data_IF_838317400870
#
_entry.id   IF_838317400870
#
_cell.length_a   1.000
_cell.length_b   1.000
_cell.length_c   1.000
_cell.angle_alpha   90.00
_cell.angle_beta   90.00
_cell.angle_gamma   90.00
#
_symmetry.space_group_name_H-M   'P 1'
#
loop_
_entity.id
_entity.type
_entity.pdbx_description
1 polymer ?
#
# COMPACT_ATOMS: atom_id res chain seq x y z
N UNK A 1 -13.42 1.41 -11.74
CA UNK A 1 -12.20 0.42 -11.74
C UNK A 1 -11.76 0.70 -10.31
N UNK A 2 -11.83 -0.83 -10.09
CA UNK A 2 -11.00 -0.65 -8.17
C UNK A 2 -9.71 -0.72 -8.45
N UNK A 3 -9.09 0.53 -7.89
CA UNK A 3 -7.52 0.76 -7.81
C UNK A 3 -6.90 0.63 -6.41
N UNK A 4 -7.27 -0.18 -5.56
CA UNK A 4 -7.22 -0.18 -4.60
C UNK A 4 -7.24 -1.81 -4.25
N UNK A 5 -6.40 -2.42 -3.28
CA UNK A 5 -6.35 -3.74 -3.26
C UNK A 5 -7.39 -4.11 -2.17
N UNK A 6 -8.21 -4.04 -1.46
CA UNK A 6 -9.51 -4.51 -0.55
C UNK A 6 -8.87 -6.23 0.06
N UNK A 7 -9.16 -6.40 1.27
CA UNK A 7 -9.39 -7.63 2.02
C UNK A 7 -10.20 -7.46 3.62
N UNK A 8 -10.96 -7.91 3.55
CA UNK A 8 -11.81 -8.16 5.02
C UNK A 8 -12.15 -9.33 5.67
N UNK A 9 -12.02 -9.72 6.64
CA UNK A 9 -11.67 -10.37 7.40
C UNK A 9 -11.81 -10.48 9.00
N UNK A 10 -12.02 -11.58 9.61
CA UNK A 10 -12.82 -11.31 10.98
C UNK A 10 -10.97 -11.79 11.61
N UNK A 11 -10.67 -10.77 12.79
CA UNK A 11 -9.79 -10.89 14.08
C UNK A 11 -10.39 -10.57 15.01
N UNK A 12 -10.16 -12.06 15.65
CA UNK A 12 -10.18 -11.80 17.19
C UNK A 12 -9.32 -11.73 18.10
N UNK A 13 -8.45 -10.46 18.43
CA UNK A 13 -7.54 -10.29 19.28
C UNK A 13 -7.53 -8.88 19.05
N UNK A 14 -5.95 -8.35 20.06
CA UNK A 14 -5.21 -7.05 19.79
C UNK A 14 -4.58 -6.93 18.61
N UNK A 15 -6.00 -6.16 17.36
CA UNK A 15 -4.95 -6.20 15.85
C UNK A 15 -3.94 -4.94 16.23
N UNK A 16 -3.86 -3.99 16.90
CA UNK A 16 -2.98 -2.78 16.57
C UNK A 16 -1.26 -2.99 16.91
N UNK A 17 -0.56 -3.88 18.16
CA UNK A 17 0.69 -4.27 18.07
C UNK A 17 1.30 -4.56 16.77
N UNK A 18 0.15 -6.02 16.28
CA UNK A 18 0.45 -6.67 15.15
C UNK A 18 0.70 -5.90 13.87
N UNK A 19 0.10 -4.89 13.70
CA UNK A 19 -0.14 -4.02 12.46
C UNK A 19 1.22 -3.02 12.62
N UNK A 20 1.45 -2.33 14.06
CA UNK A 20 2.69 -1.58 14.25
C UNK A 20 3.82 -2.45 13.71
N UNK A 21 4.00 -3.48 14.50
CA UNK A 21 5.01 -4.05 14.23
C UNK A 21 5.55 -4.30 12.70
N UNK A 22 4.41 -4.82 11.82
CA UNK A 22 4.28 -5.17 10.56
C UNK A 22 4.80 -3.65 9.70
N UNK A 23 4.34 -2.92 9.95
CA UNK A 23 4.89 -1.41 9.40
C UNK A 23 5.83 -1.17 9.57
N UNK A 24 6.60 -1.08 10.78
CA UNK A 24 8.02 -1.29 11.21
C UNK A 24 8.87 -2.27 10.50
N UNK A 25 8.68 -3.22 10.73
CA UNK A 25 9.37 -4.58 9.81
C UNK A 25 9.40 -4.20 8.10
N UNK A 26 8.41 -3.82 7.60
CA UNK A 26 7.98 -3.40 6.02
C UNK A 26 8.82 -2.19 5.93
N UNK A 27 8.86 -1.05 6.99
CA UNK A 27 9.40 -0.09 6.24
C UNK A 27 8.41 1.12 5.85
N UNK A 28 7.13 1.19 6.64
CA UNK A 28 6.27 2.05 6.32
C UNK A 28 6.03 2.94 7.74
N UNK A 29 5.45 4.31 7.23
CA UNK A 29 5.44 5.04 8.54
C UNK A 29 4.18 5.59 8.72
N UNK A 30 3.67 5.86 9.82
CA UNK A 30 2.36 6.10 10.25
C UNK A 30 2.19 7.59 9.86
N UNK A 31 0.87 7.40 9.07
CA UNK A 31 0.27 9.21 8.68
C UNK A 31 -1.22 9.62 9.09
N UNK A 32 -1.37 8.33 9.87
CA UNK A 32 -2.55 8.82 10.40
C UNK A 32 -2.84 7.70 11.64
N UNK A 33 -3.34 7.67 13.07
CA UNK A 33 -3.42 6.83 14.05
C UNK A 33 -4.79 7.44 14.96
N UNK A 34 -6.21 6.45 14.72
CA UNK A 34 -6.73 6.80 15.14
C UNK A 34 -7.46 5.76 15.91
N UNK A 35 -8.70 5.41 16.85
CA UNK A 35 -8.77 4.32 17.49
C UNK A 35 -9.29 3.04 17.14
N UNK A 36 -10.26 3.69 15.73
CA UNK A 36 -10.11 2.56 14.66
C UNK A 36 -9.48 2.52 13.23
N UNK A 37 -8.19 3.38 13.17
CA UNK A 37 -8.26 3.33 12.15
C UNK A 37 -6.96 3.46 12.09
N UNK A 38 -6.21 2.67 11.54
CA UNK A 38 -4.32 3.39 10.77
C UNK A 38 -4.14 3.51 9.62
N UNK A 39 -3.49 4.82 9.10
CA UNK A 39 -3.11 4.93 7.45
C UNK A 39 -1.42 5.37 7.77
N UNK A 40 -1.14 4.32 6.63
CA UNK A 40 0.52 3.58 6.89
C UNK A 40 0.85 4.31 5.30
N UNK A 41 2.30 4.79 5.21
CA UNK A 41 3.00 5.34 3.78
C UNK A 41 4.02 4.58 3.60
N UNK A 42 4.47 4.38 2.44
CA UNK A 42 6.33 3.41 2.12
C UNK A 42 6.25 4.22 1.05
N UNK A 43 7.35 5.20 1.07
CA UNK A 43 8.37 5.25 -0.08
C UNK A 43 8.40 6.73 -0.08
N UNK A 44 9.46 7.49 -0.95
CA UNK A 44 9.77 8.83 -0.81
C UNK A 44 8.53 9.70 -1.68
N UNK A 45 7.78 10.37 -1.54
CA UNK A 45 6.92 11.08 -2.91
C UNK A 45 7.39 12.10 -3.81
N UNK A 46 8.90 12.46 -3.64
CA UNK A 46 9.64 13.10 -4.71
C UNK A 46 10.65 12.31 -5.73
N UNK A 47 10.55 11.24 -5.60
CA UNK A 47 11.10 10.02 -6.34
C UNK A 47 10.56 8.49 -6.66
N UNK A 48 9.39 8.23 -5.73
CA UNK A 48 8.38 7.27 -6.58
C UNK A 48 7.15 7.67 -6.05
N UNK A 49 6.02 6.88 -6.75
CA UNK A 49 4.88 6.97 -6.37
C UNK A 49 4.44 6.20 -4.85
N UNK A 50 4.03 6.62 -3.71
CA UNK A 50 3.97 6.24 -2.46
C UNK A 50 3.15 4.94 -2.35
N UNK A 51 3.47 4.02 -1.51
CA UNK A 51 2.74 2.75 -1.02
C UNK A 51 1.96 2.88 -0.19
N UNK A 52 0.30 3.04 0.23
CA UNK A 52 -0.46 3.23 1.22
C UNK A 52 -1.01 2.18 1.41
N UNK A 53 -1.26 2.01 3.15
CA UNK A 53 -1.73 0.62 3.80
C UNK A 53 -2.51 1.58 4.73
N UNK A 54 -4.17 1.45 4.18
CA UNK A 54 -4.94 1.94 5.58
C UNK A 54 -5.80 0.75 6.29
N UNK A 55 -5.84 0.37 7.59
CA UNK A 55 -6.41 -0.53 8.27
C UNK A 55 -7.65 -0.27 9.13
N UNK A 56 -8.79 -0.60 9.23
CA UNK A 56 -10.07 -0.24 9.52
C UNK A 56 -10.10 -1.35 10.70
N UNK A 57 -10.77 -1.26 11.53
CA UNK A 57 -11.31 -1.98 12.45
C UNK A 57 -12.84 -1.64 12.68
N UNK A 58 -14.02 -2.57 12.29
CA UNK A 58 -15.14 -2.75 12.77
C UNK A 58 -15.74 -3.63 13.74
N UNK A 59 -15.47 -3.44 14.86
CA UNK A 59 -15.76 -4.74 15.92
C UNK A 59 -14.67 -5.53 15.75
N UNK A 60 -15.52 -6.86 15.52
CA UNK A 60 -14.59 -8.26 14.84
C UNK A 60 -13.63 -8.36 13.48
N UNK A 61 -14.60 -7.37 12.78
CA UNK A 61 -14.21 -7.09 11.26
C UNK A 61 -13.23 -6.09 11.27
N UNK A 62 -11.90 -6.31 10.34
CA UNK A 62 -10.77 -5.56 9.40
C UNK A 62 -11.12 -5.66 8.26
N UNK A 63 -11.01 -4.45 7.66
CA UNK A 63 -10.67 -3.86 6.38
C UNK A 63 -9.76 -3.34 6.08
N UNK A 64 -8.66 -4.24 5.30
CA UNK A 64 -7.40 -3.98 4.54
C UNK A 64 -7.87 -3.46 3.77
N UNK A 65 -6.85 -1.96 3.18
CA UNK A 65 -6.93 -1.02 1.66
C UNK A 65 -5.95 -1.10 1.72
N UNK A 66 -5.04 -1.06 0.50
CA UNK A 66 -3.86 -1.07 0.22
C UNK A 66 -3.91 -0.18 -1.39
N UNK A 67 -2.88 0.41 -1.62
CA UNK A 67 -2.96 1.52 -3.54
C UNK A 67 -2.08 2.20 -2.91
N UNK A 68 -1.50 2.28 -4.31
CA UNK A 68 -0.22 3.20 -5.10
C UNK A 68 -0.79 4.99 -5.10
N UNK A 69 -0.50 5.55 -4.55
CA UNK A 69 -0.86 6.82 -4.35
C UNK A 69 -0.44 7.53 -5.64
N UNK A 70 -1.05 8.34 -6.53
CA UNK A 70 -0.49 8.70 -7.81
C UNK A 70 0.57 9.76 -7.24
N UNK A 71 1.60 9.98 -8.24
CA UNK A 71 2.22 11.40 -7.82
C UNK A 71 2.13 12.26 -8.42
N UNK A 72 2.63 13.22 -7.79
CA UNK A 72 2.02 14.60 -8.84
C UNK A 72 3.33 14.65 -9.98
N UNK A 73 4.19 14.01 -9.76
CA UNK A 73 5.52 13.94 -10.70
C UNK A 73 4.72 13.11 -12.10
N UNK A 74 4.05 11.84 -11.86
CA UNK A 74 3.39 11.48 -12.99
C UNK A 74 2.84 11.90 -13.49
N UNK A 75 1.87 12.85 -12.93
CA UNK A 75 0.79 13.90 -13.10
C UNK A 75 1.18 15.07 -14.00
N UNK A 76 2.22 15.38 -13.66
CA UNK A 76 2.80 16.64 -14.10
C UNK A 76 3.66 16.35 -14.96
N UNK A 77 4.36 15.29 -15.59
CA UNK A 77 4.77 15.13 -16.49
C UNK A 77 4.28 14.33 -17.60
N UNK A 78 2.60 13.75 -17.17
CA UNK A 78 1.75 13.78 -18.36
C UNK A 78 1.38 14.73 -18.84
N UNK A 79 1.16 15.75 -17.83
CA UNK A 79 0.61 17.48 -18.19
C UNK A 79 1.27 18.34 -19.37
N UNK A 80 2.62 18.22 -19.25
CA UNK A 80 3.76 18.91 -19.81
C UNK A 80 4.30 18.75 -21.00
N UNK A 81 3.73 17.19 -21.43
CA UNK A 81 4.31 16.60 -22.65
C UNK A 81 5.74 16.35 -22.67
N UNK A 82 6.51 16.20 -21.31
CA UNK A 82 7.88 15.58 -21.22
C UNK A 82 7.72 14.90 -20.96
N UNK A 83 8.20 13.58 -22.30
CA UNK A 83 8.69 12.49 -21.91
C UNK A 83 9.07 11.93 -20.70
N UNK A 84 8.64 11.41 -19.50
CA UNK A 84 9.68 10.94 -18.45
C UNK A 84 10.67 10.28 -18.76
N UNK A 85 12.00 10.23 -18.90
CA UNK A 85 12.74 9.63 -19.69
C UNK A 85 12.87 8.14 -19.92
N UNK A 86 12.32 8.00 -21.35
CA UNK A 86 11.38 6.15 -20.74
C UNK A 86 12.13 5.13 -21.64
N UNK A 87 12.86 4.66 -20.73
CA UNK A 87 14.03 3.33 -21.85
C UNK A 87 14.05 2.11 -20.65
N UNK A 88 12.79 1.57 -20.46
CA UNK A 88 13.14 -0.06 -21.17
C UNK A 88 12.80 -0.44 -21.71
N UNK A 89 13.20 -0.57 -22.82
CA UNK A 89 12.68 -0.19 -24.74
C UNK A 89 11.86 -1.08 -25.10
N UNK A 90 10.74 -0.61 -25.32
CA UNK A 90 8.99 -1.25 -25.35
C UNK A 90 8.42 -1.81 -24.25
N UNK A 91 7.66 -0.85 -23.87
CA UNK A 91 6.33 -1.60 -23.53
C UNK A 91 5.91 -1.89 -22.07
N UNK A 92 5.41 -1.02 -21.56
CA UNK A 92 4.47 -0.85 -19.94
C UNK A 92 5.36 -1.57 -18.91
N UNK A 93 6.51 -0.84 -18.38
CA UNK A 93 6.65 -1.92 -17.21
C UNK A 93 6.82 -0.63 -15.73
N UNK A 94 6.61 0.18 -15.80
CA UNK A 94 6.75 1.24 -14.89
C UNK A 94 5.49 1.28 -13.74
N UNK A 95 4.11 0.49 -13.82
CA UNK A 95 3.29 0.29 -12.29
C UNK A 95 3.44 -1.21 -12.29
N UNK A 96 4.07 -1.75 -12.64
CA UNK A 96 4.52 -3.56 -12.27
C UNK A 96 5.20 -3.40 -10.96
N UNK A 97 6.16 -2.99 -10.97
CA UNK A 97 7.37 -2.98 -9.64
C UNK A 97 6.86 -2.36 -8.34
N UNK A 98 6.42 -1.15 -8.24
CA UNK A 98 5.35 -0.69 -7.27
C UNK A 98 3.86 -1.91 -6.97
N UNK A 99 3.89 -2.42 -7.38
CA UNK A 99 2.30 -3.32 -7.56
C UNK A 99 2.79 -4.98 -6.86
N UNK A 100 4.00 -5.13 -7.35
CA UNK A 100 4.62 -6.41 -6.86
C UNK A 100 5.17 -5.81 -5.88
N UNK A 101 5.54 -4.86 -4.81
CA UNK A 101 6.21 -4.67 -4.15
C UNK A 101 4.98 -4.46 -2.97
N UNK A 102 4.02 -3.73 -3.18
CA UNK A 102 2.58 -3.44 -2.51
C UNK A 102 2.16 -4.52 -2.09
N UNK A 103 1.91 -5.75 -3.36
CA UNK A 103 1.48 -6.70 -2.91
C UNK A 103 2.00 -8.02 -1.81
N UNK A 104 3.55 -8.00 -1.99
CA UNK A 104 4.32 -8.64 -0.88
C UNK A 104 4.42 -7.68 0.47
N UNK A 105 4.15 -6.92 0.83
CA UNK A 105 4.09 -5.92 2.07
C UNK A 105 2.76 -6.93 2.70
N UNK A 106 1.45 -6.40 1.83
CA UNK A 106 0.15 -6.91 1.81
C UNK A 106 0.50 -8.11 2.42
N UNK A 107 0.83 -9.35 1.74
CA UNK A 107 0.96 -10.43 1.75
C UNK A 107 1.65 -10.65 3.26
N UNK A 108 2.56 -10.17 3.30
CA UNK A 108 3.48 -10.43 4.70
C UNK A 108 2.64 -10.00 6.08
N UNK A 109 1.39 -8.77 5.83
CA UNK A 109 0.75 -8.76 6.64
C UNK A 109 -0.41 -9.70 7.29
N UNK A 110 -0.81 -9.80 5.59
CA UNK A 110 -2.14 -11.24 5.58
C UNK A 110 -1.19 -12.33 6.55
N UNK A 111 -0.20 -13.21 6.14
CA UNK A 111 0.81 -14.45 6.57
C UNK A 111 0.84 -13.54 8.15
N UNK A 112 1.20 -12.99 8.53
CA UNK A 112 1.00 -11.91 9.95
C UNK A 112 -0.26 -12.19 10.46
N UNK A 113 -1.13 -12.75 9.93
CA UNK A 113 -2.42 -12.42 10.72
C UNK A 113 -3.33 -13.67 10.39
N UNK A 114 -2.79 -14.65 9.95
CA UNK A 114 -3.33 -16.21 10.04
C UNK A 114 -4.25 -16.20 8.63
N UNK A 115 -3.96 -14.98 7.58
CA UNK A 115 -4.71 -15.10 6.39
C UNK A 115 -4.19 -15.29 5.19
N UNK A 116 -5.07 -15.76 4.31
CA UNK A 116 -4.51 -16.13 2.99
C UNK A 116 -3.53 -15.20 1.64
N UNK A 117 -2.68 -15.08 1.36
CA UNK A 117 -1.97 -14.34 0.51
C UNK A 117 -2.73 -13.79 -0.61
N UNK A 118 -2.65 -12.51 -1.58
CA UNK A 118 -3.39 -12.28 -2.35
C UNK A 118 -2.42 -12.66 -3.43
N UNK A 119 -2.88 -13.26 -4.43
CA UNK A 119 -2.42 -13.40 -5.85
C UNK A 119 -2.32 -12.34 -6.83
#
# INVERSE_FOLDING_TARGET
>A
MKSRTTREFIFNGDLWPLVDRWAAEAGFKTVAKEKNRRLFQRGIPVVMAPTMVEVRRRKAEVGLQAWVKADPYLVIAVLTGKKPEMGIESGGMTALLPRRRARRAVNALLEALGEEPVR
#
